data_IF_650097608846
#
_entry.id   IF_650097608846
#
_cell.length_a   1.000
_cell.length_b   1.000
_cell.length_c   1.000
_cell.angle_alpha   90.00
_cell.angle_beta   90.00
_cell.angle_gamma   90.00
#
_symmetry.space_group_name_H-M   'P 1'
#
loop_
_entity.id
_entity.type
_entity.pdbx_description
1 polymer ?
#
# COMPACT_ATOMS: atom_id res chain seq x y z
N UNK A 1 22.54 -38.44 -12.40
CA UNK A 1 22.66 -37.68 -11.50
C UNK A 1 23.35 -36.68 -11.31
N UNK A 2 23.92 -35.79 -12.30
CA UNK A 2 24.31 -34.75 -12.54
C UNK A 2 23.10 -33.77 -12.16
N UNK A 3 22.22 -33.64 -13.00
CA UNK A 3 21.34 -32.88 -13.29
C UNK A 3 20.31 -32.58 -11.68
N UNK A 4 20.32 -33.70 -11.08
CA UNK A 4 19.52 -33.90 -9.71
C UNK A 4 20.48 -33.16 -8.92
N UNK A 5 21.87 -33.15 -8.53
CA UNK A 5 22.73 -32.66 -7.38
C UNK A 5 22.89 -30.92 -7.77
N UNK A 6 22.46 -30.86 -9.01
CA UNK A 6 22.30 -29.55 -9.23
C UNK A 6 21.16 -28.14 -9.41
N UNK A 7 20.08 -29.45 -9.60
CA UNK A 7 18.38 -29.07 -8.72
C UNK A 7 18.48 -28.92 -7.45
N UNK A 8 19.02 -29.87 -6.51
CA UNK A 8 19.06 -29.71 -5.07
C UNK A 8 19.90 -28.58 -4.65
N UNK A 9 21.02 -28.21 -4.95
CA UNK A 9 21.93 -27.08 -5.04
C UNK A 9 21.18 -25.53 -5.08
N UNK A 10 20.25 -25.70 -6.04
CA UNK A 10 19.41 -24.30 -6.59
C UNK A 10 18.03 -24.19 -5.45
N UNK A 11 17.32 -25.54 -5.15
CA UNK A 11 16.66 -25.71 -4.30
C UNK A 11 16.80 -25.15 -2.94
N UNK A 12 18.04 -25.17 -2.44
CA UNK A 12 18.82 -25.14 -0.95
C UNK A 12 19.19 -23.56 -0.96
N UNK A 13 19.65 -22.97 -2.11
CA UNK A 13 19.58 -21.58 -2.26
C UNK A 13 18.58 -20.51 -1.94
N UNK A 14 17.58 -21.37 -3.42
CA UNK A 14 16.24 -20.15 -3.32
C UNK A 14 15.88 -20.35 -1.93
N UNK A 15 15.81 -21.60 -0.63
CA UNK A 15 15.39 -21.53 0.32
C UNK A 15 15.86 -20.58 1.48
N UNK A 16 17.32 -20.32 1.16
CA UNK A 16 18.07 -19.26 1.88
C UNK A 16 17.62 -18.20 2.01
N UNK A 17 17.59 -17.65 0.72
CA UNK A 17 17.04 -16.09 -0.09
C UNK A 17 15.93 -15.97 0.28
N UNK A 18 14.76 -17.23 0.53
CA UNK A 18 13.69 -17.42 0.52
C UNK A 18 13.49 -16.33 2.52
N UNK A 19 14.10 -17.06 2.75
CA UNK A 19 14.28 -17.28 4.50
C UNK A 19 14.75 -15.90 5.15
N UNK A 20 16.27 -15.05 4.04
CA UNK A 20 16.46 -13.89 4.36
C UNK A 20 15.41 -13.09 3.84
N UNK A 21 14.24 -12.62 3.08
CA UNK A 21 13.30 -11.97 2.55
C UNK A 21 12.30 -11.70 3.61
N UNK A 22 12.28 -12.71 4.60
CA UNK A 22 11.47 -12.58 5.38
C UNK A 22 11.46 -11.47 6.20
N UNK A 23 12.16 -11.36 7.08
CA UNK A 23 12.85 -10.39 7.67
C UNK A 23 12.19 -9.03 7.47
N UNK A 24 13.49 -8.38 6.52
CA UNK A 24 13.23 -7.27 5.93
C UNK A 24 11.68 -6.80 4.87
N UNK A 25 11.60 -8.28 4.29
CA UNK A 25 10.01 -7.34 3.74
C UNK A 25 9.17 -7.67 4.28
N UNK A 26 8.91 -8.08 5.95
CA UNK A 26 7.75 -8.10 6.64
C UNK A 26 8.12 -6.73 7.09
N UNK A 27 9.25 -5.86 7.71
CA UNK A 27 9.55 -4.57 7.60
C UNK A 27 8.79 -3.65 7.50
N UNK A 28 8.70 -3.85 5.84
CA UNK A 28 8.92 -3.00 4.57
C UNK A 28 6.92 -2.84 5.21
N UNK A 29 6.60 -4.12 4.72
CA UNK A 29 4.72 -4.19 4.50
C UNK A 29 3.84 -3.17 6.37
N UNK A 30 5.00 -3.45 7.18
CA UNK A 30 4.49 -2.74 8.25
C UNK A 30 4.79 -1.38 8.34
N UNK A 31 5.87 -0.99 7.32
CA UNK A 31 6.10 0.36 7.67
C UNK A 31 5.37 0.70 6.89
N UNK A 32 5.12 0.76 5.77
CA UNK A 32 4.27 0.78 4.51
C UNK A 32 2.65 1.04 5.23
N UNK A 33 2.47 0.30 5.73
CA UNK A 33 0.69 0.10 6.69
C UNK A 33 0.77 1.40 7.89
N UNK A 34 1.90 1.80 8.22
CA UNK A 34 2.11 2.57 9.39
C UNK A 34 1.82 3.94 8.37
N UNK A 35 2.70 4.05 7.66
CA UNK A 35 2.91 5.33 7.29
C UNK A 35 1.73 5.52 6.44
N UNK A 36 1.31 4.76 5.98
CA UNK A 36 -0.41 4.98 5.24
C UNK A 36 -1.55 5.32 5.94
N UNK A 37 -1.54 4.18 7.53
CA UNK A 37 -2.86 4.93 8.48
C UNK A 37 -2.38 6.13 8.55
N UNK A 38 -1.34 6.44 9.09
CA UNK A 38 -1.21 8.15 9.39
C UNK A 38 -1.67 8.78 8.32
N UNK A 39 -1.17 9.36 7.15
CA UNK A 39 -1.39 9.37 5.91
C UNK A 39 -3.17 9.48 5.61
N UNK A 40 -3.53 8.45 6.28
CA UNK A 40 -4.81 8.40 5.70
C UNK A 40 -6.34 8.98 7.16
N UNK A 41 -5.25 9.11 8.01
CA UNK A 41 -5.89 10.13 8.68
C UNK A 41 -6.01 11.93 8.41
N UNK A 42 -4.97 12.00 8.23
CA UNK A 42 -5.12 13.86 8.16
C UNK A 42 -5.42 13.72 6.53
N UNK A 43 -5.39 13.22 5.49
CA UNK A 43 -5.60 12.85 4.07
C UNK A 43 -7.49 13.55 4.36
N UNK A 44 -8.06 12.16 4.78
CA UNK A 44 -9.03 12.29 4.83
C UNK A 44 -9.73 13.29 5.81
N UNK A 45 -9.38 14.42 6.82
CA UNK A 45 -9.67 15.51 7.69
C UNK A 45 -9.14 16.18 6.14
N UNK A 46 -8.71 16.46 5.94
CA UNK A 46 -7.95 17.76 4.67
C UNK A 46 -9.63 17.51 3.49
N UNK A 47 -9.61 16.06 3.03
CA UNK A 47 -10.78 16.10 2.09
C UNK A 47 -11.85 16.59 2.64
N UNK A 48 -12.65 16.19 3.71
CA UNK A 48 -13.67 16.27 4.15
C UNK A 48 -13.68 17.49 4.43
N UNK A 49 -12.86 18.40 5.37
CA UNK A 49 -13.36 19.55 5.93
C UNK A 49 -12.38 20.88 5.50
N UNK A 50 -11.76 20.81 4.38
CA UNK A 50 -11.15 21.80 3.98
C UNK A 50 -11.30 21.71 2.81
N UNK A 51 -11.39 21.04 1.90
CA UNK A 51 -12.04 20.51 -0.11
C UNK A 51 -12.78 20.95 -0.47
N UNK A 52 -13.86 19.72 0.52
CA UNK A 52 -15.30 19.50 -0.23
C UNK A 52 -16.51 20.08 0.89
N UNK A 53 -16.47 20.32 2.21
CA UNK A 53 -17.25 20.94 2.61
C UNK A 53 -18.07 19.60 3.75
N UNK A 54 -17.44 18.30 3.64
CA UNK A 54 -18.62 17.69 4.30
C UNK A 54 -19.40 16.70 3.65
N UNK A 55 -18.49 16.88 2.31
CA UNK A 55 -20.02 16.06 1.17
C UNK A 55 -19.50 14.73 0.51
N UNK A 56 -18.55 14.45 0.74
CA UNK A 56 -18.06 13.19 0.38
C UNK A 56 -16.89 12.54 1.85
N UNK A 57 -16.62 11.60 2.00
CA UNK A 57 -15.48 10.54 2.70
C UNK A 57 -14.64 9.97 1.76
N UNK A 58 -13.31 10.27 1.89
CA UNK A 58 -12.00 9.98 1.24
C UNK A 58 -11.72 8.92 2.56
N UNK A 59 -11.05 7.16 1.68
CA UNK A 59 -10.98 6.56 2.68
C UNK A 59 -9.17 5.71 1.71
N UNK A 60 -8.15 5.56 2.43
CA UNK A 60 -7.14 4.82 1.80
C UNK A 60 -7.35 3.03 2.26
N UNK A 61 -7.11 2.21 1.19
CA UNK A 61 -6.92 0.81 1.63
C UNK A 61 -5.63 0.52 1.02
N UNK A 62 -4.83 -0.32 1.70
CA UNK A 62 -3.61 -0.90 1.04
C UNK A 62 -3.80 -1.95 0.90
N UNK A 63 -2.95 -2.71 0.17
CA UNK A 63 -2.96 -3.81 -0.98
C UNK A 63 -1.80 -4.63 -0.90
N UNK A 64 -1.45 -5.31 0.40
CA UNK A 64 0.43 -6.17 0.31
C UNK A 64 0.15 -7.08 -0.52
N UNK A 65 1.50 -6.75 -1.33
CA UNK A 65 1.64 -8.08 -2.47
C UNK A 65 1.31 -9.43 -1.90
N UNK A 66 0.91 -10.30 -1.09
CA UNK A 66 0.83 -11.39 -0.54
C UNK A 66 -1.19 -11.25 -1.09
N UNK A 67 -1.88 -10.41 -1.58
CA UNK A 67 -2.90 -10.66 -1.50
C UNK A 67 -3.16 -10.26 -3.23
N UNK A 68 -1.70 -10.29 -3.95
CA UNK A 68 -1.97 -10.26 -5.58
C UNK A 68 -2.77 -11.53 -6.03
N UNK A 69 -2.76 -12.63 -5.68
CA UNK A 69 -3.68 -13.76 -5.88
C UNK A 69 -5.14 -13.63 -6.57
N UNK A 70 -5.73 -12.33 -6.67
CA UNK A 70 -6.39 -12.25 -7.40
C UNK A 70 -8.13 -12.36 -6.81
N UNK A 71 -8.08 -11.91 -5.81
CA UNK A 71 -9.25 -12.74 -4.89
C UNK A 71 -9.84 -11.23 -3.76
N UNK A 72 -9.64 -10.07 -3.70
CA UNK A 72 -10.46 -9.36 -2.77
C UNK A 72 -9.77 -7.72 -3.36
N UNK A 73 -10.86 -6.85 -3.20
CA UNK A 73 -11.72 -6.06 -3.70
C UNK A 73 -10.83 -4.86 -2.73
N UNK A 74 -10.89 -3.95 -3.34
CA UNK A 74 -10.12 -2.46 -2.16
C UNK A 74 -10.94 -2.30 -1.45
N UNK A 75 -11.62 -2.40 -0.81
CA UNK A 75 -13.09 -2.18 -0.19
C UNK A 75 -12.69 -3.41 1.21
N UNK A 76 -12.26 -4.51 1.32
CA UNK A 76 -12.20 -5.67 2.32
C UNK A 76 -10.44 -5.13 2.85
N UNK A 77 -9.77 -4.14 2.32
CA UNK A 77 -8.24 -3.82 2.96
C UNK A 77 -8.16 -2.51 2.98
N UNK A 78 -9.54 -2.27 3.79
CA UNK A 78 -9.65 -0.08 4.27
C UNK A 78 -8.45 -0.38 5.39
N UNK A 79 -8.15 0.67 5.69
CA UNK A 79 -6.44 1.53 6.65
C UNK A 79 -7.39 1.03 7.91
N UNK A 80 -8.68 1.49 7.94
CA UNK A 80 -9.31 0.86 9.03
C UNK A 80 -9.88 -0.13 9.93
N UNK A 81 -9.47 -1.36 9.42
CA UNK A 81 -10.41 -2.38 9.75
C UNK A 81 -9.55 -3.50 10.98
N UNK A 82 -9.23 -4.66 11.55
CA UNK A 82 -9.07 -5.25 12.04
C UNK A 82 -7.58 -6.10 11.74
N UNK A 83 -7.22 -5.75 10.41
CA UNK A 83 -5.86 -5.58 9.58
C UNK A 83 -4.75 -4.84 10.31
N UNK A 84 -5.26 -3.13 10.79
CA UNK A 84 -4.26 -2.97 11.23
C UNK A 84 -3.81 -2.61 12.27
N UNK A 85 -4.90 -3.54 12.96
CA UNK A 85 -4.03 -4.50 14.99
C UNK A 85 -3.00 -5.62 14.13
N UNK A 86 -3.30 -5.89 13.62
CA UNK A 86 -2.60 -7.12 13.08
C UNK A 86 -1.32 -6.79 12.66
N UNK A 87 -1.20 -5.58 11.96
CA UNK A 87 0.03 -4.79 11.51
C UNK A 87 0.79 -4.58 12.61
N UNK A 88 0.42 -4.30 13.85
CA UNK A 88 1.85 -3.86 15.19
C UNK A 88 2.72 -5.12 15.18
N UNK A 89 1.74 -6.40 15.31
CA UNK A 89 2.43 -7.89 15.57
C UNK A 89 3.70 -7.81 14.28
N UNK A 90 5.26 -7.74 14.34
CA UNK A 90 5.66 -8.01 12.86
C UNK A 90 6.05 -9.89 12.80
N UNK A 91 6.02 -10.59 14.26
CA UNK A 91 5.49 -11.82 13.64
C UNK A 91 4.20 -12.62 13.37
N UNK A 92 3.43 -11.95 13.49
CA UNK A 92 2.01 -12.35 12.86
C UNK A 92 2.44 -12.17 10.83
N UNK A 93 3.30 -11.18 10.75
CA UNK A 93 3.79 -10.35 9.15
C UNK A 93 4.62 -11.79 8.86
N UNK A 94 5.62 -12.05 9.74
CA UNK A 94 6.55 -12.75 9.15
C UNK A 94 5.90 -14.24 8.88
N UNK A 95 5.05 -14.83 9.65
CA UNK A 95 4.47 -15.94 9.64
C UNK A 95 3.80 -15.99 8.16
N UNK A 96 2.88 -15.07 8.16
CA UNK A 96 1.91 -15.00 7.20
C UNK A 96 2.90 -14.41 5.09
N UNK A 97 3.71 -13.98 5.68
CA UNK A 97 4.56 -13.60 4.50
C UNK A 97 5.31 -15.06 4.05
N UNK A 98 5.37 -15.51 4.81
CA UNK A 98 6.48 -16.92 5.00
C UNK A 98 5.83 -18.00 4.40
N UNK A 99 4.35 -18.11 4.82
CA UNK A 99 3.32 -18.69 4.12
C UNK A 99 2.83 -18.95 2.43
N UNK A 100 2.64 -17.35 2.61
CA UNK A 100 2.87 -16.97 1.15
C UNK A 100 3.98 -17.53 -0.05
N UNK A 101 4.81 -16.70 0.54
CA UNK A 101 6.13 -17.34 -0.17
C UNK A 101 5.95 -18.79 -0.64
N UNK A 102 6.24 -19.77 0.81
CA UNK A 102 5.86 -21.03 0.32
C UNK A 102 4.99 -21.65 -0.56
N UNK A 103 3.50 -20.72 -0.10
CA UNK A 103 2.59 -21.25 -1.67
C UNK A 103 2.23 -21.15 -2.72
N UNK A 104 3.53 -20.12 -3.08
CA UNK A 104 3.67 -19.22 -4.25
C UNK A 104 4.50 -20.01 -4.96
N UNK A 105 5.75 -20.70 -4.44
CA UNK A 105 7.07 -21.21 -4.86
C UNK A 105 7.16 -21.93 -6.38
N UNK A 106 6.05 -22.90 -6.65
CA UNK A 106 5.79 -23.35 -7.88
C UNK A 106 5.72 -22.62 -9.36
N UNK A 107 4.40 -21.32 -8.88
CA UNK A 107 4.29 -20.46 -9.29
C UNK A 107 5.43 -19.71 -9.73
N UNK A 108 6.50 -19.52 -9.00
CA UNK A 108 7.24 -18.14 -9.00
C UNK A 108 8.44 -19.07 -9.64
N UNK A 109 8.97 -20.22 -9.49
CA UNK A 109 9.60 -20.84 -10.17
C UNK A 109 9.30 -21.39 -11.53
N UNK A 110 8.08 -21.07 -12.49
CA UNK A 110 7.44 -21.77 -13.60
C UNK A 110 7.09 -20.13 -14.56
N UNK A 111 7.53 -19.17 -13.71
CA UNK A 111 7.47 -17.78 -14.34
C UNK A 111 8.66 -17.03 -13.76
N UNK A 112 9.81 -17.34 -13.80
CA UNK A 112 11.20 -16.85 -13.12
C UNK A 112 10.68 -15.80 -12.41
N UNK A 113 9.76 -15.65 -11.57
CA UNK A 113 9.58 -13.82 -10.80
C UNK A 113 8.87 -14.28 -9.41
N UNK A 114 8.96 -13.69 -8.45
CA UNK A 114 8.08 -13.62 -7.51
C UNK A 114 7.01 -13.12 -7.76
N UNK A 115 5.96 -13.67 -7.44
CA UNK A 115 4.67 -12.94 -7.45
C UNK A 115 4.15 -12.62 -6.33
N UNK A 116 4.85 -12.83 -4.58
CA UNK A 116 4.61 -12.45 -3.78
C UNK A 116 5.46 -11.31 -3.33
N UNK A 117 5.55 -10.61 -2.46
CA UNK A 117 6.09 -9.84 -1.72
C UNK A 117 5.88 -8.61 -1.37
N UNK A 118 6.56 -7.37 -1.19
CA UNK A 118 6.48 -5.83 -1.18
C UNK A 118 6.68 -4.89 -2.25
N UNK A 119 7.18 -5.54 -3.76
CA UNK A 119 7.48 -5.46 -5.13
C UNK A 119 6.17 -5.29 -5.69
N UNK A 120 5.18 -6.01 -5.35
CA UNK A 120 3.76 -6.52 -5.50
C UNK A 120 2.99 -5.82 -4.76
N UNK A 121 2.83 -4.84 -3.86
CA UNK A 121 2.44 -3.91 -2.93
C UNK A 121 1.73 -2.72 -3.75
N UNK A 122 -0.08 -2.70 -3.47
CA UNK A 122 -0.74 -2.14 -4.21
C UNK A 122 -1.24 -0.87 -3.15
N UNK A 123 -2.07 0.44 -3.15
CA UNK A 123 -3.14 0.85 -2.45
C UNK A 123 -4.11 1.32 -3.31
N UNK A 124 -5.36 1.59 -3.04
CA UNK A 124 -6.52 2.48 -3.16
C UNK A 124 -6.58 3.47 -2.17
N UNK A 125 -7.70 4.71 -3.03
CA UNK A 125 -8.25 5.61 -2.60
C UNK A 125 -9.66 5.23 -2.91
N UNK A 126 -10.23 5.48 -1.77
CA UNK A 126 -11.91 4.94 -1.71
C UNK A 126 -12.68 6.49 -1.95
N UNK A 127 -13.55 6.74 -2.23
CA UNK A 127 -14.57 8.14 -1.99
C UNK A 127 -16.38 7.54 -1.85
N UNK A 128 -16.41 7.69 -0.64
CA UNK A 128 -18.03 7.24 -0.40
C UNK A 128 -18.11 5.59 -0.64
N UNK A 129 -16.56 4.87 -0.28
CA UNK A 129 -16.24 3.52 -0.27
C UNK A 129 -16.09 3.19 -2.14
N UNK A 130 -16.33 3.99 -2.64
CA UNK A 130 -16.03 3.25 -4.42
C UNK A 130 -14.81 3.51 -4.53
N UNK A 131 -14.10 3.04 -5.33
CA UNK A 131 -12.63 2.94 -6.03
C UNK A 131 -12.59 3.88 -7.10
N UNK A 132 -11.87 5.16 -6.74
CA UNK A 132 -11.55 6.25 -7.18
C UNK A 132 -10.78 6.44 -8.53
N UNK A 133 -9.86 5.10 -8.36
CA UNK A 133 -9.00 4.60 -10.05
C UNK A 133 -10.06 3.99 -11.15
N UNK A 134 -10.99 3.73 -10.82
CA UNK A 134 -11.93 2.56 -11.27
C UNK A 134 -13.27 3.90 -11.57
N UNK A 135 -13.89 4.47 -11.15
CA UNK A 135 -15.39 5.06 -10.65
C UNK A 135 -15.15 6.63 -10.66
N UNK A 136 -13.91 6.88 -10.08
CA UNK A 136 -13.59 8.24 -9.80
C UNK A 136 -13.82 9.31 -10.79
N UNK A 137 -14.81 10.79 -10.66
CA UNK A 137 -14.51 12.04 -11.31
C UNK A 137 -13.47 12.29 -11.68
N UNK A 138 -13.01 13.50 -12.78
CA UNK A 138 -11.40 13.92 -13.03
C UNK A 138 -11.50 14.97 -11.61
N UNK A 139 -12.55 15.59 -11.03
CA UNK A 139 -12.29 16.54 -10.25
C UNK A 139 -12.42 15.77 -8.84
N UNK A 140 -12.61 14.52 -8.88
CA UNK A 140 -12.41 13.79 -7.35
C UNK A 140 -11.76 13.05 -7.47
N UNK A 141 -10.59 12.40 -8.15
CA UNK A 141 -9.35 12.16 -8.57
C UNK A 141 -8.04 13.41 -8.21
N UNK A 142 -8.10 14.61 -8.24
CA UNK A 142 -7.94 16.07 -8.19
C UNK A 142 -7.73 16.43 -6.69
N UNK A 143 -8.97 16.21 -6.17
CA UNK A 143 -9.19 16.86 -4.66
C UNK A 143 -8.39 15.77 -4.25
N UNK A 144 -8.61 14.56 -4.54
CA UNK A 144 -7.94 13.46 -3.30
C UNK A 144 -6.21 13.52 -3.44
N UNK A 145 -5.73 13.49 -4.44
CA UNK A 145 -4.50 13.81 -4.76
C UNK A 145 -4.06 15.26 -3.74
N UNK A 146 -4.47 16.50 -4.30
CA UNK A 146 -4.68 17.36 -3.24
C UNK A 146 -4.40 16.91 -1.78
N UNK A 147 -5.17 16.61 -1.44
CA UNK A 147 -5.53 15.91 -0.16
C UNK A 147 -4.47 14.91 0.55
N UNK A 148 -4.31 14.05 -0.43
CA UNK A 148 -2.80 13.50 -0.19
C UNK A 148 -1.74 14.21 0.24
N UNK A 149 -1.11 15.30 -0.98
CA UNK A 149 0.03 16.13 -1.13
C UNK A 149 -0.31 16.74 0.17
N UNK A 150 -1.02 17.26 0.67
CA UNK A 150 -1.36 18.29 1.88
C UNK A 150 -1.23 17.34 3.08
N UNK A 151 -1.68 16.41 3.43
CA UNK A 151 -0.75 15.35 4.07
C UNK A 151 0.59 14.70 4.06
N UNK A 152 0.81 14.38 3.10
CA UNK A 152 2.13 14.64 2.83
C UNK A 152 2.99 15.30 3.30
N UNK A 153 2.80 16.64 3.27
CA UNK A 153 3.43 18.18 4.05
C UNK A 153 3.12 18.28 5.02
N UNK A 154 2.39 17.76 5.51
CA UNK A 154 1.86 17.91 7.02
C UNK A 154 2.88 16.57 7.80
N UNK A 155 3.08 15.44 7.37
CA UNK A 155 3.41 14.52 7.91
C UNK A 155 5.18 14.82 7.94
N UNK A 156 5.34 15.13 6.51
CA UNK A 156 6.93 15.48 6.76
C UNK A 156 7.56 16.89 7.90
N UNK A 157 6.77 17.68 7.68
CA UNK A 157 6.79 18.88 8.94
C UNK A 157 6.78 18.60 10.25
N UNK A 158 6.18 17.41 10.53
CA UNK A 158 6.39 16.73 12.21
C UNK A 158 7.35 15.75 11.85
N UNK A 159 8.04 15.20 10.97
CA UNK A 159 9.24 14.47 10.84
C UNK A 159 10.05 15.15 10.89
N UNK A 160 10.39 16.21 9.88
CA UNK A 160 11.48 17.01 10.03
C UNK A 160 11.87 18.10 10.90
N UNK A 161 10.79 18.24 11.66
CA UNK A 161 10.38 20.20 12.18
C UNK A 161 11.16 21.40 11.02
N UNK A 162 10.61 20.77 9.76
CA UNK A 162 11.17 22.07 8.43
C UNK A 162 10.10 21.62 7.75
N UNK A 163 9.65 22.93 6.78
CA UNK A 163 8.42 23.20 6.26
C UNK A 163 8.90 22.67 4.69
N UNK A 164 8.21 21.83 3.77
CA UNK A 164 9.02 21.19 2.23
C UNK A 164 8.34 22.48 1.60
N UNK A 165 9.33 22.79 0.70
CA UNK A 165 8.52 23.52 -0.54
C UNK A 165 7.34 22.83 -1.62
N UNK A 166 6.12 23.24 -1.77
CA UNK A 166 5.22 22.45 -1.95
C UNK A 166 4.93 23.05 -4.10
N UNK A 167 5.51 22.16 -4.57
CA UNK A 167 5.14 22.56 -6.18
C UNK A 167 3.96 21.69 -6.54
N UNK A 168 3.12 22.91 -6.94
CA UNK A 168 1.61 22.67 -7.49
C UNK A 168 1.73 22.89 -8.83
N UNK A 169 2.06 22.03 -10.05
CA UNK A 169 1.48 22.08 -11.59
C UNK A 169 -0.36 21.65 -11.93
N UNK A 170 -0.35 22.45 -12.43
CA UNK A 170 -2.24 23.19 -12.79
C UNK A 170 -2.88 22.21 -12.37
N UNK A 171 -2.82 21.67 -10.66
CA UNK A 171 -3.87 21.23 -9.76
C UNK A 171 -4.91 22.43 -9.89
N UNK A 172 -4.45 23.77 -9.67
CA UNK A 172 -4.94 24.35 -9.16
C UNK A 172 -6.23 25.20 -10.40
N UNK A 173 -5.55 25.26 -11.56
CA UNK A 173 -6.22 25.86 -12.42
C UNK A 173 -8.11 25.26 -12.55
N UNK A 174 -7.72 23.78 -12.80
CA UNK A 174 -8.86 23.25 -12.76
C UNK A 174 -10.01 22.33 -11.36
N UNK A 175 -9.41 22.51 -10.50
CA UNK A 175 -10.56 23.14 -9.48
C UNK A 175 -11.70 24.02 -9.31
N UNK A 176 -12.98 23.27 -9.73
CA UNK A 176 -14.19 23.90 -9.75
C UNK A 176 -14.40 25.40 -8.39
N UNK A 177 -14.75 26.44 -8.84
CA UNK A 177 -14.65 27.22 -8.26
C UNK A 177 -16.60 26.81 -6.64
N UNK A 178 -16.78 25.88 -6.94
CA UNK A 178 -17.67 25.47 -6.15
C UNK A 178 -17.61 24.49 -5.44
N UNK A 179 -16.13 23.71 -5.28
CA UNK A 179 -15.66 22.42 -4.38
C UNK A 179 -15.01 23.05 -3.53
#
# INVERSE_FOLDING_TARGET
RMAEGQSRNAADVLQILTDKLIEPGSRVFQRRAQFLREMAYQAQEIYFQDLIGGKESLRLGYLPGWYANGRKTADEHLVDGEWLQAIEDIGAIQERFAAELASSLAADLARGSSTVGPHRDDWAILVNGKNLGQFGSRGQVRTAILALKLAEINWMKAATADVPILLLDEVIAELDQHR
#
